data_IF_004514588449
#
_entry.id   IF_004514588449
#
_cell.length_a   1.000
_cell.length_b   1.000
_cell.length_c   1.000
_cell.angle_alpha   90.00
_cell.angle_beta   90.00
_cell.angle_gamma   90.00
#
_symmetry.space_group_name_H-M   'P 1'
#
loop_
_entity.id
_entity.type
_entity.pdbx_description
1 polymer ?
#
# COMPACT_ATOMS: atom_id res chain seq x y z
N UNK A 1 -14.88 15.50 12.18
CA UNK A 1 -14.80 14.78 10.79
C UNK A 1 -14.95 16.05 9.77
N UNK A 2 -16.33 16.40 9.92
CA UNK A 2 -16.86 16.64 8.79
C UNK A 2 -16.40 17.90 8.46
N UNK A 3 -15.75 19.39 9.49
CA UNK A 3 -15.40 20.38 9.50
C UNK A 3 -14.01 19.85 8.94
N UNK A 4 -13.05 19.39 9.39
CA UNK A 4 -11.65 19.13 8.98
C UNK A 4 -11.82 18.89 7.35
N UNK A 5 -12.52 17.68 7.05
CA UNK A 5 -13.33 17.45 5.35
C UNK A 5 -12.96 18.56 4.87
N UNK A 6 -14.22 19.64 5.31
CA UNK A 6 -14.59 21.00 4.35
C UNK A 6 -13.57 21.52 4.50
N UNK A 7 -12.38 22.00 5.15
CA UNK A 7 -11.42 22.67 5.20
C UNK A 7 -9.98 22.21 4.58
N UNK A 8 -10.29 21.13 3.97
CA UNK A 8 -9.24 20.38 3.39
C UNK A 8 -9.41 20.54 1.94
N UNK A 9 -11.06 20.52 1.78
CA UNK A 9 -11.67 20.52 0.31
C UNK A 9 -11.31 22.08 0.14
N UNK A 10 -11.10 22.88 0.54
CA UNK A 10 -11.07 24.26 0.70
C UNK A 10 -9.44 24.85 0.86
N UNK A 11 -8.62 24.05 0.54
CA UNK A 11 -6.73 23.92 0.54
C UNK A 11 -6.54 24.39 1.56
N UNK A 12 -7.01 24.77 3.15
CA UNK A 12 -6.73 24.97 3.92
C UNK A 12 -5.99 24.47 4.44
N UNK A 13 -5.63 23.04 4.96
CA UNK A 13 -4.65 22.15 5.34
C UNK A 13 -3.91 21.29 3.78
N UNK A 14 -2.87 20.70 4.23
CA UNK A 14 -2.20 19.61 3.30
C UNK A 14 -2.27 18.62 3.47
N UNK A 15 -2.43 18.18 5.12
CA UNK A 15 -3.15 16.79 5.76
C UNK A 15 -3.99 16.61 6.63
N UNK A 16 -4.63 15.62 6.48
CA UNK A 16 -5.20 15.35 7.60
C UNK A 16 -4.60 14.46 8.85
N UNK A 17 -4.48 14.51 10.02
CA UNK A 17 -4.56 13.39 10.72
C UNK A 17 -5.59 12.78 11.59
N UNK A 18 -6.20 11.53 11.70
CA UNK A 18 -6.74 11.07 12.64
C UNK A 18 -6.47 10.93 14.55
N UNK A 19 -7.41 11.99 14.98
CA UNK A 19 -6.93 11.67 16.24
C UNK A 19 -8.29 10.80 17.08
N UNK A 20 -8.52 10.63 18.31
CA UNK A 20 -9.22 9.87 18.79
C UNK A 20 -10.67 9.76 18.16
N UNK A 21 -10.97 9.67 17.40
CA UNK A 21 -12.17 9.11 16.52
C UNK A 21 -11.97 7.78 15.80
N UNK A 22 -13.26 7.29 15.61
CA UNK A 22 -13.32 6.36 14.42
C UNK A 22 -12.73 6.33 13.22
N UNK A 23 -12.12 4.87 12.56
CA UNK A 23 -11.68 5.56 11.57
C UNK A 23 -12.75 5.90 10.22
N UNK A 24 -13.86 4.94 10.43
CA UNK A 24 -14.90 5.12 9.50
C UNK A 24 -16.04 6.39 9.40
N UNK A 25 -15.36 7.32 10.70
CA UNK A 25 -16.23 8.49 10.67
C UNK A 25 -15.32 9.52 10.10
N UNK A 26 -13.73 9.50 10.15
CA UNK A 26 -13.45 10.16 9.36
C UNK A 26 -13.10 9.77 7.96
N UNK A 27 -13.41 8.80 7.31
CA UNK A 27 -13.62 8.58 5.86
C UNK A 27 -14.77 8.67 5.30
N UNK A 28 -15.95 8.49 6.14
CA UNK A 28 -17.48 8.60 5.95
C UNK A 28 -17.47 10.48 5.73
N UNK A 29 -16.55 11.20 6.41
CA UNK A 29 -16.54 12.77 5.95
C UNK A 29 -15.64 12.76 4.90
N UNK A 30 -14.31 11.92 4.44
CA UNK A 30 -13.43 12.26 3.69
C UNK A 30 -14.17 11.49 2.49
N UNK A 31 -14.99 10.70 2.22
CA UNK A 31 -15.45 10.34 1.12
C UNK A 31 -16.93 10.88 0.66
N UNK A 32 -17.18 12.06 1.03
CA UNK A 32 -18.47 12.94 0.81
C UNK A 32 -17.98 13.56 -0.16
N UNK A 33 -18.99 13.28 -1.63
CA UNK A 33 -18.98 13.29 -2.87
C UNK A 33 -18.88 14.93 -3.34
N UNK A 34 -19.75 15.84 -2.54
CA UNK A 34 -19.90 17.69 -2.18
C UNK A 34 -18.43 18.16 -2.17
N UNK A 35 -17.33 17.65 -1.42
CA UNK A 35 -16.40 18.38 -1.31
C UNK A 35 -14.38 17.74 -2.12
N UNK A 36 -15.35 17.20 -3.13
CA UNK A 36 -14.58 16.56 -4.12
C UNK A 36 -12.67 16.36 -3.53
N UNK A 37 -12.61 15.48 -2.18
CA UNK A 37 -11.60 16.00 -1.99
C UNK A 37 -11.30 14.04 -2.42
N UNK A 38 -11.85 13.43 -3.45
CA UNK A 38 -11.50 12.27 -3.95
C UNK A 38 -12.12 12.38 -5.81
N UNK A 39 -10.59 12.40 -6.27
CA UNK A 39 -10.65 12.33 -7.85
C UNK A 39 -11.03 11.78 -8.40
N UNK A 40 -10.50 11.34 -9.98
CA UNK A 40 -10.87 9.95 -10.53
C UNK A 40 -10.05 9.13 -9.68
N UNK A 41 -8.77 9.08 -9.02
CA UNK A 41 -8.58 7.84 -7.96
C UNK A 41 -9.39 7.67 -7.03
N UNK A 42 -8.74 6.05 -6.74
CA UNK A 42 -9.34 5.56 -5.66
C UNK A 42 -8.21 6.15 -4.31
N UNK A 43 -9.05 5.91 -3.43
CA UNK A 43 -7.71 6.14 -2.35
C UNK A 43 -7.38 4.50 -2.05
N UNK A 44 -6.19 4.23 -1.53
CA UNK A 44 -6.02 3.19 -0.89
C UNK A 44 -4.92 4.12 0.51
N UNK A 45 -4.28 2.56 1.18
CA UNK A 45 -4.01 2.89 2.02
C UNK A 45 -2.41 1.60 2.33
N UNK A 46 -1.36 2.75 2.46
CA UNK A 46 0.33 2.65 2.06
C UNK A 46 0.62 1.70 3.86
N UNK A 47 1.52 1.24 3.93
CA UNK A 47 1.80 0.73 5.00
C UNK A 47 3.51 0.78 4.63
N UNK A 48 4.52 1.83 4.94
CA UNK A 48 5.89 1.75 5.18
C UNK A 48 6.18 1.47 6.28
N UNK A 49 7.01 -0.08 6.29
CA UNK A 49 7.17 -0.48 7.22
C UNK A 49 9.10 -0.47 6.90
N UNK A 50 9.98 -0.50 8.09
CA UNK A 50 11.02 0.09 8.78
C UNK A 50 11.25 -1.31 9.84
N UNK A 51 12.52 -1.88 9.47
CA UNK A 51 12.88 -3.11 10.59
C UNK A 51 14.42 -2.48 11.17
N UNK A 52 15.28 -2.53 12.45
CA UNK A 52 16.11 -2.12 13.15
C UNK A 52 17.38 -2.70 12.07
N UNK A 53 17.07 -3.90 12.06
CA UNK A 53 18.24 -5.19 11.42
C UNK A 53 18.11 -4.66 9.91
N UNK A 54 17.32 -4.20 8.89
CA UNK A 54 16.86 -3.61 7.34
C UNK A 54 16.94 -2.67 7.03
N UNK A 55 17.92 -2.14 6.23
CA UNK A 55 18.07 -0.85 6.03
C UNK A 55 16.94 -0.56 4.85
N UNK A 56 16.70 -1.48 4.11
CA UNK A 56 15.73 -1.58 3.23
C UNK A 56 14.15 -1.49 3.60
N UNK A 57 13.67 -0.29 3.39
CA UNK A 57 12.07 -0.08 3.42
C UNK A 57 11.11 -1.04 3.18
N UNK A 58 10.02 -1.95 3.20
CA UNK A 58 9.06 -2.39 2.76
C UNK A 58 7.67 -1.89 2.74
N UNK A 59 6.89 -1.70 1.66
CA UNK A 59 5.63 -1.25 1.48
C UNK A 59 4.76 -1.55 1.11
N UNK A 60 3.91 -2.19 1.83
CA UNK A 60 2.86 -3.08 2.10
C UNK A 60 1.46 -2.34 1.89
N UNK A 61 0.61 -2.96 0.79
CA UNK A 61 -0.60 -1.99 0.31
C UNK A 61 -1.84 -3.14 -0.61
N UNK A 62 -2.76 -2.79 -0.38
CA UNK A 62 -3.72 -2.67 0.35
C UNK A 62 -4.62 -2.91 2.06
N UNK A 63 -3.74 -2.97 2.85
CA UNK A 63 -3.98 -3.38 4.24
C UNK A 63 -4.68 -3.09 5.31
N UNK A 64 -5.49 -2.10 4.85
CA UNK A 64 -6.29 -1.00 5.92
C UNK A 64 -7.57 -1.00 5.47
N UNK A 65 -7.68 -0.77 3.85
CA UNK A 65 -9.29 0.34 3.60
C UNK A 65 -10.04 -0.46 2.69
N UNK A 66 -9.11 -1.38 1.65
CA UNK A 66 -10.17 -1.95 0.75
C UNK A 66 -10.28 -3.46 0.89
N UNK A 67 -11.68 -3.37 1.58
CA UNK A 67 -11.55 -4.87 1.91
C UNK A 67 -11.51 -5.96 0.98
N UNK A 68 -12.32 -6.43 -0.44
CA UNK A 68 -11.79 -6.88 -0.91
C UNK A 68 -11.93 -5.95 -2.65
N UNK A 69 -10.48 -5.45 -2.82
CA UNK A 69 -10.50 -4.88 -4.02
C UNK A 69 -10.56 -5.72 -5.68
N UNK A 70 -11.43 -5.39 -6.33
CA UNK A 70 -11.66 -5.75 -7.65
C UNK A 70 -10.11 -5.12 -8.55
N UNK A 71 -10.07 -5.56 -9.53
CA UNK A 71 -8.77 -5.81 -10.45
C UNK A 71 -8.73 -4.03 -10.61
N UNK A 72 -10.10 -3.13 -11.13
CA UNK A 72 -9.82 -2.03 -11.36
C UNK A 72 -9.15 -1.05 -10.03
N UNK A 73 -9.96 -0.89 -9.29
CA UNK A 73 -9.33 -0.93 -7.48
C UNK A 73 -7.84 -1.37 -7.24
N UNK A 74 -7.28 -2.06 -7.87
CA UNK A 74 -6.24 -2.85 -7.39
C UNK A 74 -5.26 -2.24 -8.26
N UNK A 75 -5.39 -1.49 -9.67
CA UNK A 75 -4.63 -0.62 -10.38
C UNK A 75 -4.62 0.76 -9.59
N UNK A 76 -5.68 0.76 -9.24
CA UNK A 76 -5.30 2.12 -8.20
C UNK A 76 -4.57 2.20 -7.11
N UNK A 77 -4.47 1.53 -6.66
CA UNK A 77 -3.80 1.08 -5.10
C UNK A 77 -2.16 1.10 -5.95
N UNK A 78 -2.36 0.09 -6.82
CA UNK A 78 -0.87 0.27 -7.61
C UNK A 78 -0.19 1.12 -8.05
N UNK A 79 -1.08 1.90 -8.60
CA UNK A 79 -0.61 3.54 -9.38
C UNK A 79 -0.07 4.32 -8.01
N UNK A 80 -0.90 4.26 -6.81
CA UNK A 80 -0.94 5.01 -5.23
C UNK A 80 0.48 5.05 -4.87
N UNK A 81 0.48 3.32 -5.16
CA UNK A 81 1.77 2.81 -4.31
C UNK A 81 3.20 3.38 -5.11
N UNK A 82 3.31 2.97 -6.13
CA UNK A 82 4.49 3.54 -6.60
C UNK A 82 4.51 4.70 -6.83
N UNK A 83 3.42 5.85 -6.85
CA UNK A 83 3.55 7.15 -6.82
C UNK A 83 4.54 7.83 -5.87
N UNK A 84 4.00 6.88 -4.73
CA UNK A 84 4.42 6.98 -3.10
C UNK A 84 5.83 6.32 -2.71
N UNK A 85 6.11 5.92 -3.68
CA UNK A 85 7.53 5.04 -3.47
C UNK A 85 8.55 6.10 -3.99
N UNK A 86 8.12 6.69 -5.66
CA UNK A 86 9.45 7.10 -6.09
C UNK A 86 9.26 8.66 -5.45
N UNK A 87 8.38 9.40 -4.55
CA UNK A 87 8.41 10.33 -3.99
C UNK A 87 9.16 10.15 -2.97
N UNK A 88 9.39 9.28 -2.18
CA UNK A 88 10.66 8.28 -0.92
C UNK A 88 11.60 8.31 -1.74
N UNK A 89 12.02 8.60 -2.94
CA UNK A 89 13.35 8.33 -3.71
C UNK A 89 13.92 6.64 -4.40
N UNK A 90 12.40 5.68 -4.47
CA UNK A 90 12.61 4.42 -4.91
C UNK A 90 12.00 5.09 -6.48
N UNK A 91 13.50 5.49 -7.41
CA UNK A 91 12.95 5.78 -8.87
C UNK A 91 11.86 4.66 -9.67
N UNK A 92 12.11 3.33 -9.24
CA UNK A 92 11.44 2.55 -10.21
C UNK A 92 11.21 1.42 -9.27
N UNK A 93 10.49 1.30 -8.54
CA UNK A 93 9.98 0.30 -7.64
C UNK A 93 9.69 -1.05 -8.13
N UNK A 94 9.80 -2.09 -7.73
CA UNK A 94 9.79 -3.33 -7.56
C UNK A 94 8.65 -4.18 -7.08
N UNK A 95 7.73 -4.09 -7.72
CA UNK A 95 6.38 -4.74 -6.96
C UNK A 95 6.11 -6.25 -6.91
N UNK A 96 5.78 -6.79 -6.00
CA UNK A 96 5.04 -8.20 -6.02
C UNK A 96 3.82 -8.22 -6.16
N UNK A 97 3.06 -8.56 -6.87
CA UNK A 97 1.50 -9.02 -6.64
C UNK A 97 1.52 -10.42 -5.92
N UNK A 98 0.70 -10.16 -4.72
CA UNK A 98 0.75 -11.46 -4.19
C UNK A 98 -0.39 -12.86 -4.23
N UNK A 99 0.50 -13.83 -4.29
CA UNK A 99 -0.67 -14.71 -4.16
C UNK A 99 -0.01 -16.25 -3.41
N UNK A 100 -0.64 -16.91 -3.37
CA UNK A 100 -0.14 -18.08 -2.78
C UNK A 100 0.35 -19.19 -3.81
N UNK A 101 0.92 -18.34 -4.94
CA UNK A 101 1.59 -19.52 -6.22
C UNK A 101 2.00 -18.52 -6.92
N UNK A 102 2.97 -19.60 -8.27
CA UNK A 102 3.75 -18.71 -9.22
C UNK A 102 3.07 -18.91 -10.75
N UNK A 103 1.96 -19.53 -10.57
CA UNK A 103 1.17 -20.18 -11.30
C UNK A 103 -0.28 -19.21 -11.49
N UNK A 104 -0.61 -19.37 -12.41
CA UNK A 104 -1.77 -18.78 -12.96
C UNK A 104 -2.84 -20.06 -13.11
N UNK A 105 -3.70 -19.91 -11.81
CA UNK A 105 -4.59 -20.92 -11.47
C UNK A 105 -5.80 -20.61 -11.68
N UNK A 106 -6.93 -21.06 -12.50
CA UNK A 106 -8.35 -20.55 -12.23
C UNK A 106 -8.59 -21.25 -10.83
N UNK A 107 -9.11 -22.24 -10.58
CA UNK A 107 -9.23 -22.30 -8.68
C UNK A 107 -8.62 -21.36 -7.62
N UNK A 108 -7.85 -20.58 -8.21
CA UNK A 108 -7.13 -19.09 -7.25
C UNK A 108 -7.19 -17.89 -7.88
N UNK A 109 -8.28 -16.97 -7.59
CA UNK A 109 -8.23 -15.73 -8.34
C UNK A 109 -7.28 -14.40 -7.89
N UNK A 110 -6.47 -15.02 -6.92
CA UNK A 110 -5.46 -14.02 -6.63
C UNK A 110 -4.53 -14.14 -7.63
N UNK A 111 -3.99 -15.61 -8.06
CA UNK A 111 -2.86 -15.50 -9.40
C UNK A 111 -3.96 -15.14 -10.45
N UNK A 112 -4.83 -15.17 -10.84
CA UNK A 112 -5.72 -14.65 -12.07
C UNK A 112 -5.40 -13.07 -12.15
N UNK A 113 -5.43 -12.64 -11.31
CA UNK A 113 -5.70 -10.68 -11.20
C UNK A 113 -4.27 -10.36 -10.73
N UNK A 114 -3.73 -11.42 -10.38
CA UNK A 114 -1.94 -10.61 -10.15
C UNK A 114 -0.84 -10.63 -11.62
N UNK A 115 -1.55 -11.75 -12.43
CA UNK A 115 -1.07 -12.02 -13.99
C UNK A 115 -1.41 -10.52 -14.39
N UNK A 116 -2.69 -10.40 -14.61
CA UNK A 116 -3.50 -8.96 -15.25
C UNK A 116 -3.01 -7.71 -15.11
N UNK A 117 -3.12 -7.88 -13.67
CA UNK A 117 -1.84 -6.43 -12.97
C UNK A 117 -0.52 -6.53 -13.62
N UNK A 118 0.16 -7.26 -13.57
CA UNK A 118 1.37 -7.55 -14.38
C UNK A 118 1.47 -7.21 -15.85
N UNK A 119 0.20 -7.74 -16.52
CA UNK A 119 0.00 -7.01 -18.17
C UNK A 119 -0.02 -5.82 -18.21
N UNK A 120 -1.31 -5.74 -17.10
CA UNK A 120 -1.86 -3.83 -17.87
C UNK A 120 -0.56 -3.07 -17.30
N UNK A 121 -0.25 -2.91 -15.85
CA UNK A 121 0.99 -2.28 -15.91
C UNK A 121 2.65 -1.88 -16.93
N UNK A 122 2.76 -3.43 -17.28
CA UNK A 122 3.38 -2.95 -18.58
C UNK A 122 3.07 -2.23 -19.70
N UNK A 123 1.52 -2.75 -20.12
CA UNK A 123 0.51 -1.47 -21.16
C UNK A 123 0.84 -0.27 -21.03
N UNK A 124 0.32 -0.13 -20.10
CA UNK A 124 0.52 1.33 -19.31
C UNK A 124 1.45 2.00 -19.46
N UNK A 125 2.58 1.03 -19.43
CA UNK A 125 4.05 1.65 -18.74
C UNK A 125 4.49 2.24 -17.50
N UNK A 126 3.90 1.94 -16.61
CA UNK A 126 3.97 2.09 -15.35
C UNK A 126 5.66 2.35 -14.83
N UNK A 127 6.35 3.25 -14.21
CA UNK A 127 7.47 3.51 -14.15
C UNK A 127 7.81 2.25 -12.67
N UNK A 128 7.73 1.47 -12.83
CA UNK A 128 7.85 0.23 -12.06
C UNK A 128 8.31 -1.34 -12.73
N UNK A 129 8.95 -2.23 -12.14
CA UNK A 129 8.98 -3.43 -12.25
C UNK A 129 7.83 -4.36 -11.67
N UNK A 130 6.75 -4.42 -12.50
CA UNK A 130 5.70 -5.04 -11.72
C UNK A 130 5.72 -6.34 -11.94
N UNK A 131 5.73 -7.19 -10.98
CA UNK A 131 5.13 -9.04 -11.28
C UNK A 131 4.77 -9.39 -10.09
N UNK A 132 3.91 -10.50 -11.37
CA UNK A 132 2.90 -11.90 -10.15
C UNK A 132 2.33 -12.16 -11.21
N UNK A 133 1.25 -13.61 -10.71
CA UNK A 133 1.74 -14.25 -9.26
C UNK A 133 2.69 -14.15 -8.43
N UNK A 134 2.83 -14.09 -7.10
CA UNK A 134 4.09 -14.50 -6.55
C UNK A 134 4.06 -14.77 -5.14
N UNK A 135 4.32 -16.24 -4.92
CA UNK A 135 4.32 -16.04 -3.33
C UNK A 135 5.12 -15.50 -2.49
N UNK A 136 4.84 -15.32 -1.23
CA UNK A 136 5.54 -14.60 -0.04
C UNK A 136 6.83 -14.80 -0.03
N UNK A 137 7.24 -15.37 0.06
CA UNK A 137 8.90 -16.67 -0.14
C UNK A 137 9.67 -15.77 -1.09
N UNK A 138 9.03 -16.46 -1.90
CA UNK A 138 9.72 -15.82 -3.33
C UNK A 138 9.53 -14.18 -3.77
N UNK A 139 8.82 -13.29 -2.77
CA UNK A 139 8.79 -11.77 -3.33
C UNK A 139 9.83 -11.52 -2.06
N UNK A 140 10.35 -11.79 -0.99
CA UNK A 140 11.48 -11.18 0.11
C UNK A 140 12.48 -12.30 0.06
N UNK A 141 12.80 -13.38 -1.00
CA UNK A 141 14.10 -14.04 -0.17
C UNK A 141 14.40 -14.49 -1.71
N UNK A 142 15.47 -13.86 -1.93
CA UNK A 142 16.11 -14.31 -3.38
C UNK A 142 16.91 -15.90 -3.44
N UNK A 143 16.90 -16.68 -2.66
CA UNK A 143 17.18 -17.74 -2.35
C UNK A 143 16.16 -19.05 -2.47
N UNK A 144 14.91 -18.52 -1.75
CA UNK A 144 13.49 -18.92 -2.64
C UNK A 144 13.41 -18.84 -3.81
N UNK A 145 13.46 -17.75 -4.58
CA UNK A 145 13.34 -17.40 -5.80
C UNK A 145 14.23 -18.03 -6.84
N UNK A 146 15.59 -18.27 -6.54
CA UNK A 146 16.51 -19.16 -7.32
C UNK A 146 16.23 -20.59 -7.16
N UNK A 147 15.72 -21.20 -5.81
CA UNK A 147 15.34 -22.59 -5.72
C UNK A 147 14.22 -22.67 -6.40
N UNK A 148 13.37 -22.24 -6.94
CA UNK A 148 11.86 -22.22 -7.85
C UNK A 148 12.25 -21.47 -9.40
N UNK A 149 13.13 -21.59 -9.48
CA UNK A 149 13.55 -21.05 -10.68
C UNK A 149 12.99 -19.81 -11.67
N UNK A 150 12.73 -18.53 -10.22
CA UNK A 150 12.03 -17.60 -11.09
C UNK A 150 13.37 -16.57 -11.71
N UNK A 151 13.05 -15.94 -12.53
CA UNK A 151 13.94 -15.24 -13.51
C UNK A 151 13.22 -14.14 -13.51
N UNK A 152 13.34 -12.97 -12.41
CA UNK A 152 12.35 -11.48 -12.75
C UNK A 152 13.36 -11.49 -12.20
N UNK A 153 13.47 -9.89 -11.76
CA UNK A 153 13.97 -8.88 -11.34
C UNK A 153 13.28 -8.17 -10.08
N UNK A 154 12.32 -8.43 -9.98
CA UNK A 154 11.18 -8.07 -8.88
C UNK A 154 11.23 -9.76 -7.46
N UNK A 155 11.87 -10.82 -8.37
CA UNK A 155 11.75 -11.95 -7.18
C UNK A 155 12.94 -11.81 -5.62
N UNK A 156 12.99 -11.92 -5.05
CA UNK A 156 13.85 -11.39 -3.77
C UNK A 156 13.91 -10.48 -3.47
N UNK A 157 13.56 -9.26 -4.20
CA UNK A 157 13.94 -8.27 -4.08
C UNK A 157 13.01 -6.88 -4.16
N UNK A 158 11.71 -7.37 -3.52
CA UNK A 158 10.69 -6.66 -3.45
C UNK A 158 10.68 -5.60 -2.82
N UNK A 159 10.11 -4.36 -3.13
CA UNK A 159 10.12 -2.82 -2.38
C UNK A 159 8.85 -2.66 -1.76
N UNK A 160 7.41 -2.82 -3.21
CA UNK A 160 6.14 -3.03 -2.77
C UNK A 160 5.57 -4.51 -2.89
N UNK A 161 4.74 -4.59 -1.66
CA UNK A 161 4.19 -6.11 -1.93
C UNK A 161 2.58 -5.56 -1.69
N UNK A 162 1.88 -5.76 -2.83
CA UNK A 162 0.20 -5.76 -3.59
C UNK A 162 -0.30 -6.61 -2.73
N UNK A 163 -1.04 -6.91 -1.53
CA UNK A 163 -2.07 -8.34 -1.39
C UNK A 163 -3.27 -8.35 -1.91
N UNK A 164 -3.73 -9.87 -2.17
CA UNK A 164 -5.04 -10.02 -2.59
C UNK A 164 -6.30 -9.32 -2.12
N UNK A 165 -5.87 -8.57 -0.63
CA UNK A 165 -7.43 -8.36 0.13
C UNK A 165 -6.65 -8.03 1.79
N UNK A 166 -7.66 -7.17 2.05
CA UNK A 166 -7.75 -6.72 3.33
C UNK A 166 -6.83 -7.30 4.46
N UNK A 167 -6.99 -8.38 4.84
CA UNK A 167 -6.88 -9.07 5.81
C UNK A 167 -5.58 -9.97 5.91
N UNK A 168 -5.11 -9.95 4.23
CA UNK A 168 -3.80 -10.86 3.98
C UNK A 168 -2.65 -9.56 4.89
N UNK A 169 -3.14 -8.23 4.24
CA UNK A 169 -2.40 -7.02 4.53
C UNK A 169 -2.20 -6.49 5.50
N UNK A 170 -3.25 -7.03 6.61
CA UNK A 170 -3.32 -6.35 7.91
C UNK A 170 -2.80 -7.68 8.45
N UNK A 171 -2.78 -8.81 8.57
CA UNK A 171 -2.19 -9.98 9.18
C UNK A 171 -0.66 -9.46 8.92
N UNK A 172 -0.09 -9.62 7.74
CA UNK A 172 1.66 -9.34 7.64
C UNK A 172 1.87 -8.31 8.10
N UNK A 173 0.80 -6.71 8.26
CA UNK A 173 1.65 -5.98 9.04
C UNK A 173 1.35 -5.97 10.44
N UNK A 174 0.71 -6.64 11.23
CA UNK A 174 0.65 -7.35 12.14
C UNK A 174 1.58 -8.50 12.57
N UNK A 175 1.69 -8.85 11.86
CA UNK A 175 3.14 -10.05 12.13
C UNK A 175 4.36 -9.13 12.17
N UNK A 176 4.53 -8.36 11.36
CA UNK A 176 5.98 -7.71 11.65
C UNK A 176 6.04 -6.35 12.84
N UNK A 177 5.03 -5.87 12.95
CA UNK A 177 4.79 -5.14 14.29
C UNK A 177 4.87 -5.95 15.29
N UNK A 178 4.19 -6.94 15.78
CA UNK A 178 3.99 -7.46 16.96
C UNK A 178 5.75 -8.61 17.19
N UNK A 179 5.93 -9.32 16.38
CA UNK A 179 6.82 -10.44 16.14
C UNK A 179 8.45 -9.64 15.66
N UNK A 180 8.19 -9.17 14.99
CA UNK A 180 9.69 -8.04 14.02
C UNK A 180 9.72 -6.49 14.69
N UNK A 181 9.21 -6.59 15.54
CA UNK A 181 9.37 -4.80 16.41
C UNK A 181 9.26 -4.10 15.16
N UNK A 182 8.53 -4.06 13.73
CA UNK A 182 8.87 -3.05 13.09
C UNK A 182 8.18 -1.72 13.41
N UNK A 183 8.82 -0.53 12.79
CA UNK A 183 7.38 0.69 12.81
C UNK A 183 6.84 0.99 11.44
N UNK A 184 5.73 0.77 11.66
CA UNK A 184 4.72 1.05 10.64
C UNK A 184 3.87 2.10 10.63
N UNK A 185 4.81 2.98 9.22
CA UNK A 185 4.14 4.20 9.50
C UNK A 185 2.93 3.95 8.22
N UNK A 186 1.93 4.41 8.76
CA UNK A 186 0.26 4.62 8.04
C UNK A 186 -0.25 5.94 6.89
N UNK A 187 -0.58 5.85 5.65
CA UNK A 187 -1.26 6.91 4.72
C UNK A 187 -1.88 6.45 4.32
N UNK A 188 -3.09 7.20 3.92
CA UNK A 188 -4.29 7.02 2.81
C UNK A 188 -3.90 7.54 1.73
N UNK A 189 -3.56 7.67 0.70
CA UNK A 189 -3.15 8.37 -0.42
C UNK A 189 -4.29 7.72 -1.88
N UNK A 190 -4.08 8.94 -2.72
CA UNK A 190 -5.19 9.05 -3.89
C UNK A 190 -6.20 9.99 -3.21
N UNK A 191 -6.05 10.57 -3.01
CA UNK A 191 -7.04 11.61 -2.64
C UNK A 191 -6.20 13.49 -2.93
N UNK A 192 -7.51 14.36 -2.65
CA UNK A 192 -6.41 15.60 -2.72
C UNK A 192 -5.70 15.57 -2.04
N UNK A 193 -6.35 15.34 -0.42
CA UNK A 193 -4.93 15.22 0.51
C UNK A 193 -4.36 14.08 1.36
N UNK A 194 -3.48 14.02 2.09
CA UNK A 194 -3.23 12.50 2.23
C UNK A 194 -3.68 12.46 3.54
N UNK A 195 -4.13 10.96 4.44
CA UNK A 195 -4.84 11.08 5.26
C UNK A 195 -3.82 9.88 6.27
N UNK A 196 -3.83 10.53 7.42
CA UNK A 196 -2.98 9.76 8.41
C UNK A 196 -4.07 8.85 9.19
N UNK A 197 -4.02 7.52 9.07
CA UNK A 197 -5.09 6.72 9.83
C UNK A 197 -4.22 5.57 10.56
N UNK A 198 -4.01 6.86 12.06
CA UNK A 198 -3.11 5.73 13.26
C UNK A 198 -4.00 4.79 13.75
N UNK A 199 -3.39 3.65 14.46
CA UNK A 199 -3.87 2.80 15.61
C UNK A 199 -4.04 3.37 16.78
N UNK A 200 -5.04 3.34 17.55
CA UNK A 200 -4.59 3.84 18.94
C UNK A 200 -3.93 3.02 19.90
N UNK A 201 -3.27 1.77 19.05
CA UNK A 201 -2.02 0.84 20.14
C UNK A 201 -0.80 1.24 19.62
N UNK A 202 -0.89 2.21 18.22
CA UNK A 202 0.24 3.05 17.65
C UNK A 202 1.15 3.68 18.68
N UNK A 203 2.27 3.66 18.72
CA UNK A 203 3.13 3.90 19.53
C UNK A 203 3.85 5.93 18.83
N UNK A 204 4.79 6.41 19.77
CA UNK A 204 4.79 7.57 19.45
C UNK A 204 5.86 7.60 18.18
N UNK A 205 6.23 6.64 17.79
CA UNK A 205 7.48 6.73 16.83
C UNK A 205 6.56 6.36 15.45
N UNK A 206 5.79 5.36 15.53
CA UNK A 206 5.04 5.07 14.52
C UNK A 206 3.90 6.14 13.70
N UNK A 207 3.60 6.73 14.84
CA UNK A 207 2.62 8.18 14.82
C UNK A 207 3.33 9.23 14.36
N UNK A 208 4.72 9.25 14.60
CA UNK A 208 5.45 10.33 13.59
C UNK A 208 5.79 10.27 12.51
N UNK A 209 6.41 8.74 12.02
CA UNK A 209 6.81 7.73 10.90
C UNK A 209 5.65 8.36 9.77
N UNK A 210 4.38 8.09 10.77
CA UNK A 210 3.01 8.05 9.65
C UNK A 210 2.55 9.26 9.04
N UNK A 211 3.02 10.49 10.44
CA UNK A 211 3.15 11.87 9.38
C UNK A 211 4.26 12.25 8.55
N UNK A 212 5.40 11.85 8.91
CA UNK A 212 6.32 12.05 7.88
C UNK A 212 5.84 11.46 6.70
N UNK A 213 5.56 10.69 6.68
CA UNK A 213 4.99 9.60 5.21
C UNK A 213 3.79 10.54 4.93
N UNK A 214 2.83 11.00 5.29
CA UNK A 214 2.06 11.87 4.82
C UNK A 214 2.69 13.33 4.27
N UNK A 215 3.45 13.96 4.87
CA UNK A 215 4.20 14.91 4.43
C UNK A 215 4.99 14.18 3.18
N UNK A 216 5.63 13.47 2.75
CA UNK A 216 6.10 13.12 1.60
C UNK A 216 5.19 12.62 0.37
N UNK A 217 4.37 12.48 0.62
CA UNK A 217 2.63 12.02 0.14
C UNK A 217 2.57 13.03 -0.88
N UNK A 218 2.64 14.71 -0.28
CA UNK A 218 2.29 15.85 -0.99
C UNK A 218 2.73 15.87 -2.25
#
# INVERSE_FOLDING_TARGET
>A
APMAAKLASEDKFKIMVKGHIQTDVLMKAVLKRDLNLIGKKRLSHIWHMTLEKNDKPFIITDGALNVLPKLETKMHILKNSIDFANRIGIGKPKVSVLSATEEVLDSMPSSLEANELTKRAKEEGLNAEVFGPMAFDNSVSEKAAQIKGIKNVVAGNTDILLVPNVETGNALVKMMIFFMGACAAGVVVGGKVPVVITSRADDTQARLASMAAAVVAL
#
